data_IF_733565331361
#
_entry.id   IF_733565331361
#
_cell.length_a   1.000
_cell.length_b   1.000
_cell.length_c   1.000
_cell.angle_alpha   90.00
_cell.angle_beta   90.00
_cell.angle_gamma   90.00
#
_symmetry.space_group_name_H-M   'P 1'
#
loop_
_entity.id
_entity.type
_entity.pdbx_description
1 polymer ?
#
# COMPACT_ATOMS: atom_id res chain seq x y z
N UNK A 1 -10.91 29.05 6.47
CA UNK A 1 -10.36 28.16 6.82
C UNK A 1 -10.03 26.65 5.95
N UNK A 2 -9.17 25.91 5.41
CA UNK A 2 -9.18 25.00 4.06
C UNK A 2 -9.58 24.12 4.88
N UNK A 3 -10.10 23.09 4.01
CA UNK A 3 -10.41 22.01 4.97
C UNK A 3 -10.01 20.84 4.31
N UNK A 4 -9.39 19.56 5.21
CA UNK A 4 -9.30 18.68 4.83
C UNK A 4 -9.74 17.15 5.16
N UNK A 5 -10.11 16.49 4.25
CA UNK A 5 -10.48 14.78 4.35
C UNK A 5 -10.15 13.94 5.39
N UNK A 6 -9.83 13.33 5.89
CA UNK A 6 -8.94 12.77 6.46
C UNK A 6 -10.01 11.13 6.58
N UNK A 7 -9.42 9.72 6.05
CA UNK A 7 -9.45 8.65 6.02
C UNK A 7 -8.94 7.76 7.30
N UNK A 8 -10.01 7.50 8.00
CA UNK A 8 -9.16 6.40 8.97
C UNK A 8 -9.32 7.65 10.31
N UNK A 9 -9.38 6.73 11.57
CA UNK A 9 -9.24 7.40 12.55
C UNK A 9 -8.16 6.56 13.90
N UNK A 10 -7.49 5.56 13.56
CA UNK A 10 -7.07 4.54 14.43
C UNK A 10 -5.93 5.26 15.08
N UNK A 11 -5.09 4.37 16.31
CA UNK A 11 -4.30 6.08 17.14
C UNK A 11 -2.95 6.48 16.54
N UNK A 12 -2.59 5.25 15.14
CA UNK A 12 -1.65 5.94 14.75
C UNK A 12 -1.91 6.94 13.69
N UNK A 13 -3.40 7.48 13.39
CA UNK A 13 -3.51 7.95 12.54
C UNK A 13 -3.97 9.98 12.97
N UNK A 14 -4.09 10.14 14.65
CA UNK A 14 -3.67 11.00 14.89
C UNK A 14 -2.86 12.20 14.74
N UNK A 15 -1.84 11.40 14.34
CA UNK A 15 -0.66 11.74 14.12
C UNK A 15 -0.73 13.20 12.97
N UNK A 16 -1.86 12.80 11.98
CA UNK A 16 -1.66 13.27 10.90
C UNK A 16 -3.77 14.41 11.00
N UNK A 17 -4.06 14.03 12.05
CA UNK A 17 -5.59 15.17 12.73
C UNK A 17 -4.95 16.19 13.07
N UNK A 18 -3.96 16.09 14.03
CA UNK A 18 -3.07 17.32 14.77
C UNK A 18 -2.22 17.42 13.91
N UNK A 19 -1.67 17.08 13.43
CA UNK A 19 -0.80 17.78 12.33
C UNK A 19 -1.50 18.60 11.30
N UNK A 20 -2.58 17.99 10.77
CA UNK A 20 -3.03 19.10 9.59
C UNK A 20 -3.64 20.50 10.70
N UNK A 21 -4.72 19.79 11.64
CA UNK A 21 -4.79 21.39 12.45
C UNK A 21 -3.64 22.29 13.08
N UNK A 22 -2.65 21.99 13.31
CA UNK A 22 -1.39 23.19 13.43
C UNK A 22 -0.89 23.96 12.39
N UNK A 23 -1.26 23.27 11.24
CA UNK A 23 -1.05 23.77 9.70
C UNK A 23 -1.97 24.67 9.36
N UNK A 24 -3.37 24.94 10.41
CA UNK A 24 -4.71 25.93 10.14
C UNK A 24 -5.94 25.04 9.45
N UNK A 25 -5.87 23.87 9.04
CA UNK A 25 -6.59 23.27 8.69
C UNK A 25 -7.85 22.41 9.20
N UNK A 26 -8.68 23.01 8.85
CA UNK A 26 -10.30 22.37 9.49
C UNK A 26 -10.31 20.82 9.13
N UNK A 27 -10.27 20.06 10.27
CA UNK A 27 -10.20 18.26 9.88
C UNK A 27 -11.69 17.83 9.88
N UNK A 28 -11.93 17.07 8.82
CA UNK A 28 -12.89 16.11 8.73
C UNK A 28 -12.55 15.01 8.23
N UNK A 29 -13.05 13.90 9.65
CA UNK A 29 -12.90 12.35 9.50
C UNK A 29 -14.04 11.65 8.88
N UNK A 30 -13.14 10.47 8.10
CA UNK A 30 -14.50 9.02 7.91
C UNK A 30 -13.56 7.97 8.56
N UNK A 31 -14.35 7.35 9.20
CA UNK A 31 -13.63 6.05 9.62
C UNK A 31 -15.29 4.79 9.73
N UNK A 32 -15.22 3.56 9.61
CA UNK A 32 -16.38 2.45 10.17
C UNK A 32 -16.45 2.27 11.43
N UNK A 33 -15.47 2.46 12.17
CA UNK A 33 -15.60 2.35 13.93
C UNK A 33 -16.14 3.31 14.53
N UNK A 34 -17.19 2.91 14.87
CA UNK A 34 -17.70 4.42 15.55
C UNK A 34 -17.22 5.15 16.62
N UNK A 35 -16.72 4.22 17.74
CA UNK A 35 -15.17 4.59 18.40
C UNK A 35 -13.87 4.46 18.31
N UNK A 36 -13.22 5.11 17.14
CA UNK A 36 -12.45 5.08 16.90
C UNK A 36 -11.61 6.20 17.44
N UNK A 37 -10.34 6.65 18.40
CA UNK A 37 -9.76 7.54 18.94
C UNK A 37 -9.85 8.95 18.21
N UNK A 38 -9.47 8.88 16.95
CA UNK A 38 -9.45 9.71 15.89
C UNK A 38 -10.87 10.71 15.88
N UNK A 39 -11.78 10.10 16.55
CA UNK A 39 -12.99 11.08 16.10
C UNK A 39 -13.26 12.11 17.08
N UNK A 40 -12.07 11.69 18.51
CA UNK A 40 -12.06 13.15 19.48
C UNK A 40 -11.15 13.60 18.99
N UNK A 41 -10.55 13.83 18.24
CA UNK A 41 -9.47 14.91 18.03
C UNK A 41 -9.70 15.51 16.71
N UNK A 42 -10.50 14.82 15.79
CA UNK A 42 -10.41 15.76 14.63
C UNK A 42 -12.24 16.72 15.14
N UNK A 43 -11.99 18.01 13.79
CA UNK A 43 -13.19 18.74 14.14
C UNK A 43 -14.34 18.40 13.56
N UNK A 44 -14.92 17.37 13.17
CA UNK A 44 -16.03 16.77 12.68
C UNK A 44 -15.71 15.14 11.95
N UNK A 45 -16.38 14.47 12.36
CA UNK A 45 -16.49 13.28 12.38
C UNK A 45 -17.68 12.18 11.40
N UNK A 46 -17.80 11.67 10.72
CA UNK A 46 -18.60 10.96 9.86
C UNK A 46 -18.20 9.55 9.67
N UNK A 47 -18.66 8.72 10.42
CA UNK A 47 -19.31 7.39 10.72
C UNK A 47 -19.23 6.53 8.85
N UNK A 48 -18.45 6.36 8.08
CA UNK A 48 -18.26 6.35 6.80
C UNK A 48 -17.46 5.63 6.75
N UNK A 49 -17.28 4.14 5.75
CA UNK A 49 -16.49 3.28 5.35
C UNK A 49 -15.24 3.95 4.54
N UNK A 50 -13.83 3.90 4.83
CA UNK A 50 -13.04 4.82 4.34
C UNK A 50 -12.81 3.97 3.09
N UNK A 51 -13.48 2.96 2.80
CA UNK A 51 -13.39 2.23 1.18
C UNK A 51 -14.86 2.04 0.24
N UNK A 52 -15.91 2.79 1.00
CA UNK A 52 -17.01 3.39 0.29
C UNK A 52 -16.60 4.24 -0.60
N UNK A 53 -16.13 4.44 -1.78
CA UNK A 53 -15.81 5.95 -2.37
C UNK A 53 -16.63 6.82 -2.57
N UNK A 54 -17.78 6.27 -2.91
CA UNK A 54 -19.46 7.31 -3.43
C UNK A 54 -19.90 7.34 -1.93
N UNK A 55 -20.07 6.85 -0.68
CA UNK A 55 -20.25 7.99 0.30
C UNK A 55 -19.59 8.78 0.77
N UNK A 56 -17.94 8.40 0.34
CA UNK A 56 -17.01 9.32 0.88
C UNK A 56 -16.80 10.45 -0.05
N UNK A 57 -17.21 10.39 -1.39
CA UNK A 57 -17.28 11.76 -2.36
C UNK A 57 -18.22 12.47 -2.39
N UNK A 58 -19.48 11.67 -1.64
CA UNK A 58 -20.70 12.76 -1.14
C UNK A 58 -20.13 13.12 0.26
N UNK A 59 -19.36 12.45 1.21
CA UNK A 59 -19.14 14.07 2.44
C UNK A 59 -18.18 14.90 1.59
N UNK A 60 -17.14 14.21 1.13
CA UNK A 60 -16.12 15.54 0.58
C UNK A 60 -16.96 16.72 -0.16
N UNK A 61 -18.02 16.54 -0.92
CA UNK A 61 -18.93 17.57 -1.66
C UNK A 61 -19.65 18.05 -0.95
N UNK A 62 -20.40 17.60 0.37
CA UNK A 62 -21.14 18.40 1.63
C UNK A 62 -19.96 18.86 1.99
N UNK A 63 -19.49 18.89 2.02
CA UNK A 63 -18.26 19.40 3.22
C UNK A 63 -17.61 20.50 2.22
N UNK A 64 -17.13 20.47 1.10
CA UNK A 64 -16.11 21.37 0.29
C UNK A 64 -15.08 21.47 0.69
N UNK A 65 -14.58 20.54 0.92
CA UNK A 65 -13.22 19.64 0.79
C UNK A 65 -11.94 20.93 0.37
N UNK A 66 -11.06 20.98 0.75
CA UNK A 66 -9.90 21.24 -0.20
C UNK A 66 -8.49 20.39 -0.33
N UNK A 67 -8.62 19.10 0.18
CA UNK A 67 -7.72 17.98 -0.06
C UNK A 67 -8.18 16.84 1.01
N UNK A 68 -8.08 15.76 0.49
CA UNK A 68 -8.15 14.38 0.99
C UNK A 68 -7.04 13.62 0.96
N UNK A 69 -6.83 12.80 2.09
CA UNK A 69 -6.10 12.16 2.60
C UNK A 69 -5.79 10.80 3.75
N UNK A 70 -5.22 9.89 3.05
CA UNK A 70 -5.25 8.43 3.42
C UNK A 70 -3.90 8.27 4.26
N UNK A 71 -3.78 8.46 5.63
CA UNK A 71 -2.11 8.80 5.85
C UNK A 71 -2.36 6.97 6.06
N UNK A 72 -1.32 6.30 6.43
CA UNK A 72 -0.96 5.00 6.73
C UNK A 72 -2.10 4.08 6.69
N UNK A 73 -2.84 4.17 5.62
CA UNK A 73 -3.81 2.92 5.20
C UNK A 73 -3.87 2.89 3.75
N UNK A 74 -3.27 2.07 3.33
CA UNK A 74 -3.45 0.96 2.23
C UNK A 74 -4.75 1.06 1.63
N UNK A 75 -5.72 0.77 1.93
CA UNK A 75 -7.15 0.28 1.96
C UNK A 75 -7.63 1.29 1.49
N UNK A 76 -7.30 2.71 1.74
CA UNK A 76 -8.23 4.25 2.09
C UNK A 76 -7.77 4.49 0.48
N UNK A 77 -6.16 4.77 0.50
CA UNK A 77 -5.56 5.48 -0.59
C UNK A 77 -6.36 5.28 -2.09
N UNK A 78 -6.94 4.06 -2.41
CA UNK A 78 -7.79 4.02 -3.45
C UNK A 78 -8.67 5.37 -3.59
N UNK A 79 -9.57 5.27 -2.32
CA UNK A 79 -10.51 6.04 -2.40
C UNK A 79 -10.19 7.29 -2.18
N UNK A 80 -8.86 7.45 -1.21
CA UNK A 80 -8.79 9.45 -1.43
C UNK A 80 -8.05 9.88 -2.49
N UNK A 81 -7.53 8.71 -3.24
CA UNK A 81 -6.97 8.99 -5.14
C UNK A 81 -8.80 9.68 -5.93
N UNK A 82 -9.70 8.62 -5.82
CA UNK A 82 -10.59 8.77 -6.29
C UNK A 82 -11.42 9.92 -6.47
N UNK A 83 -11.57 10.00 -4.94
CA UNK A 83 -12.26 11.43 -4.47
C UNK A 83 -11.82 12.61 -4.77
N UNK A 84 -10.57 12.63 -4.83
CA UNK A 84 -9.91 13.96 -4.97
C UNK A 84 -9.73 14.11 -6.66
N UNK A 85 -9.94 13.05 -7.25
CA UNK A 85 -9.76 13.20 -8.39
C UNK A 85 -11.17 13.91 -9.37
N UNK A 86 -12.14 12.88 -8.95
CA UNK A 86 -13.70 13.65 -9.00
C UNK A 86 -13.74 14.85 -8.55
N UNK A 87 -13.37 15.75 -7.82
CA UNK A 87 -13.07 16.84 -7.22
C UNK A 87 -12.27 18.04 -7.89
N UNK A 88 -11.52 17.38 -8.85
CA UNK A 88 -10.27 18.11 -9.39
C UNK A 88 -9.22 18.42 -8.53
N UNK A 89 -9.17 18.31 -7.62
CA UNK A 89 -7.96 18.36 -6.19
C UNK A 89 -7.05 17.95 -6.58
N UNK A 90 -5.56 18.39 -6.07
CA UNK A 90 -4.56 17.60 -6.27
C UNK A 90 -4.49 15.98 -5.65
N UNK A 91 -4.17 15.42 -6.39
CA UNK A 91 -3.67 13.89 -6.43
C UNK A 91 -2.99 13.09 -7.31
N UNK A 92 -2.81 11.85 -7.20
CA UNK A 92 -2.08 10.61 -7.81
C UNK A 92 -3.23 10.28 -8.82
N UNK A 93 -2.91 9.87 -9.98
CA UNK A 93 -3.31 9.00 -10.92
C UNK A 93 -4.89 7.63 -10.18
N UNK A 94 -6.41 7.90 -9.83
CA UNK A 94 -7.05 6.70 -9.33
C UNK A 94 -6.05 5.60 -9.68
N UNK A 95 -6.28 5.41 -11.40
CA UNK A 95 -5.29 3.74 -11.75
C UNK A 95 -4.14 3.52 -11.03
N UNK A 96 -3.04 4.50 -11.22
CA UNK A 96 -1.75 4.21 -10.74
C UNK A 96 -2.03 3.59 -9.02
N UNK A 97 -2.98 4.34 -8.44
CA UNK A 97 -3.07 4.45 -6.95
C UNK A 97 -3.85 2.92 -6.64
N UNK A 98 -4.01 2.29 -7.70
CA UNK A 98 -5.29 1.24 -7.64
C UNK A 98 -3.88 -0.10 -8.08
N UNK A 99 -3.57 0.39 -9.05
CA UNK A 99 -2.16 -0.07 -9.82
C UNK A 99 -1.45 -0.80 -8.03
N UNK A 100 -0.81 0.63 -7.58
CA UNK A 100 0.07 0.28 -6.64
C UNK A 100 -0.18 -0.67 -5.09
N UNK A 101 -1.86 -0.50 -5.57
CA UNK A 101 -2.61 -1.27 -3.76
C UNK A 101 -3.29 -2.79 -4.15
N UNK A 102 -3.39 -2.78 -5.53
CA UNK A 102 -3.48 -4.24 -5.99
C UNK A 102 -1.91 -5.09 -6.65
N UNK A 103 -0.89 -5.88 -6.11
CA UNK A 103 -0.77 -7.20 -6.18
C UNK A 103 -0.57 -7.29 -7.45
N UNK A 104 -1.40 -8.01 -8.34
CA UNK A 104 -1.85 -8.37 -9.44
C UNK A 104 -1.16 -7.55 -10.58
N UNK A 105 -2.77 -6.40 -10.36
CA UNK A 105 -1.98 -4.88 -11.11
C UNK A 105 -0.50 -4.65 -10.94
N UNK A 106 0.01 -4.76 -10.24
CA UNK A 106 1.24 -4.42 -10.21
C UNK A 106 2.29 -5.13 -10.76
N UNK A 107 1.98 -6.38 -10.57
CA UNK A 107 3.10 -7.48 -11.09
C UNK A 107 2.79 -6.88 -12.82
N UNK A 108 1.95 -7.41 -12.71
CA UNK A 108 1.67 -7.01 -14.78
C UNK A 108 2.01 -5.44 -15.16
N UNK A 109 1.83 -4.36 -14.43
CA UNK A 109 2.57 -3.40 -14.36
C UNK A 109 3.88 -3.16 -14.53
N UNK A 110 4.70 -4.05 -13.69
CA UNK A 110 6.14 -4.33 -13.84
C UNK A 110 6.93 -4.76 -15.03
N UNK A 111 6.15 -6.12 -15.13
CA UNK A 111 6.17 -6.89 -16.49
C UNK A 111 6.06 -6.12 -17.59
N UNK A 112 4.85 -5.21 -18.26
CA UNK A 112 4.74 -4.35 -18.96
C UNK A 112 5.95 -3.57 -19.31
N UNK A 113 5.98 -2.72 -18.41
CA UNK A 113 7.24 -1.88 -18.54
C UNK A 113 8.73 -2.39 -18.26
N UNK A 114 8.99 -3.64 -18.81
CA UNK A 114 10.31 -4.04 -17.96
C UNK A 114 11.52 -4.13 -16.64
N UNK A 115 10.39 -4.09 -16.07
CA UNK A 115 11.15 -4.12 -14.86
C UNK A 115 11.63 -5.76 -14.50
N UNK A 116 11.99 -5.70 -13.84
CA UNK A 116 12.49 -7.21 -13.11
C UNK A 116 11.44 -7.65 -11.77
N UNK A 117 10.52 -8.69 -12.37
CA UNK A 117 9.53 -8.88 -11.38
C UNK A 117 9.46 -10.38 -11.58
N UNK A 118 9.09 -11.31 -10.41
CA UNK A 118 8.90 -12.97 -10.07
C UNK A 118 8.09 -13.27 -11.03
N UNK A 119 7.71 -14.22 -11.57
CA UNK A 119 6.95 -15.01 -12.33
C UNK A 119 5.26 -14.96 -11.49
N UNK A 120 4.25 -14.41 -11.74
CA UNK A 120 3.18 -14.26 -10.96
C UNK A 120 1.91 -14.45 -11.93
N UNK A 121 0.97 -15.10 -11.52
CA UNK A 121 -0.72 -15.11 -11.89
C UNK A 121 -1.44 -14.87 -10.70
N UNK A 122 -2.75 -13.80 -11.07
CA UNK A 122 -3.69 -13.74 -10.13
C UNK A 122 -4.83 -15.03 -10.66
N UNK A 123 -5.44 -15.08 -9.72
CA UNK A 123 -6.58 -15.97 -9.50
C UNK A 123 -8.09 -15.42 -8.54
N UNK A 124 -9.17 -15.72 -9.50
CA UNK A 124 -10.45 -15.64 -8.89
C UNK A 124 -11.14 -16.97 -7.93
N UNK A 125 -10.41 -17.84 -8.59
CA UNK A 125 -11.13 -19.61 -8.03
C UNK A 125 -10.07 -20.57 -7.21
N UNK A 126 -10.03 -21.77 -7.00
CA UNK A 126 -8.56 -22.22 -6.25
C UNK A 126 -8.33 -23.27 -8.10
N UNK A 127 -8.31 -22.76 -8.95
CA UNK A 127 -7.97 -23.32 -10.50
C UNK A 127 -6.57 -22.84 -10.86
N UNK A 128 -5.52 -23.00 -9.69
CA UNK A 128 -3.85 -22.81 -9.83
C UNK A 128 -3.30 -23.35 -10.69
N UNK A 129 -3.05 -22.98 -11.93
CA UNK A 129 -1.95 -23.79 -12.89
C UNK A 129 -0.54 -23.54 -12.33
N UNK A 130 -0.34 -24.93 -11.26
CA UNK A 130 0.99 -24.81 -10.93
C UNK A 130 1.74 -25.23 -11.56
N UNK A 131 2.18 -25.65 -13.47
CA UNK A 131 3.09 -25.67 -13.69
C UNK A 131 3.62 -24.32 -14.50
N UNK A 132 3.04 -23.06 -13.73
CA UNK A 132 3.53 -21.83 -14.56
C UNK A 132 4.62 -21.37 -13.67
N UNK A 133 5.01 -22.40 -12.17
CA UNK A 133 5.79 -21.83 -10.96
C UNK A 133 7.03 -22.54 -11.18
N UNK A 134 7.94 -22.41 -10.54
CA UNK A 134 8.79 -23.34 -9.62
C UNK A 134 8.59 -22.74 -8.19
N UNK A 135 8.76 -24.13 -7.56
CA UNK A 135 8.78 -23.58 -5.71
C UNK A 135 10.10 -23.16 -5.33
N UNK A 136 10.47 -22.15 -4.37
CA UNK A 136 8.81 -22.19 -3.46
C UNK A 136 8.14 -21.03 -3.99
N UNK A 137 6.80 -20.89 -3.83
CA UNK A 137 6.13 -19.33 -4.53
C UNK A 137 5.56 -19.27 -2.94
N UNK A 138 5.17 -18.13 -3.47
CA UNK A 138 4.05 -17.27 -2.17
C UNK A 138 2.70 -16.97 -2.86
N UNK A 139 1.41 -17.47 -1.74
CA UNK A 139 0.38 -17.27 -2.08
C UNK A 139 -0.45 -15.94 -1.02
N UNK A 140 -0.83 -15.45 -1.67
CA UNK A 140 -1.09 -14.00 -0.88
C UNK A 140 -2.60 -12.85 -1.66
N UNK A 141 -3.34 -12.20 -0.49
CA UNK A 141 -4.52 -11.87 -1.25
C UNK A 141 -3.79 -10.54 -2.12
N UNK A 142 -4.36 -10.20 -2.85
CA UNK A 142 -4.38 -8.86 -3.65
C UNK A 142 -4.70 -7.48 -3.80
N UNK A 143 -5.03 -7.64 -2.38
CA UNK A 143 -5.67 -6.54 -1.61
C UNK A 143 -5.43 -6.17 -0.26
N UNK A 144 -4.51 -7.29 0.04
CA UNK A 144 -4.48 -6.80 1.73
C UNK A 144 -2.78 -7.02 2.28
N UNK A 145 -2.61 -6.08 3.12
CA UNK A 145 -1.51 -5.71 3.77
C UNK A 145 -0.98 -6.09 5.29
N UNK A 146 -0.02 -6.01 5.19
CA UNK A 146 1.04 -6.39 6.89
C UNK A 146 0.78 -8.14 6.34
N UNK A 147 1.10 -8.84 5.39
CA UNK A 147 1.32 -10.23 5.44
C UNK A 147 0.15 -11.12 5.56
N UNK A 148 -1.05 -10.57 5.79
CA UNK A 148 -2.35 -10.94 6.32
C UNK A 148 -2.87 -11.79 5.45
N UNK A 149 -2.65 -13.03 5.35
CA UNK A 149 -3.30 -14.36 4.48
C UNK A 149 -2.41 -14.90 3.36
N UNK A 150 -0.59 -14.84 3.86
CA UNK A 150 0.19 -14.99 2.55
C UNK A 150 0.74 -16.07 3.52
N UNK A 151 1.08 -17.15 2.31
CA UNK A 151 1.79 -18.18 2.53
C UNK A 151 2.77 -18.55 2.01
N UNK A 152 3.70 -19.19 2.23
CA UNK A 152 4.72 -19.64 1.39
C UNK A 152 5.18 -21.15 1.30
N UNK A 153 4.97 -21.47 0.00
CA UNK A 153 5.02 -23.08 -0.04
C UNK A 153 6.22 -23.59 -0.76
N UNK A 154 6.92 -24.52 -0.27
CA UNK A 154 7.47 -25.16 -0.30
C UNK A 154 7.33 -26.89 -1.20
N UNK A 155 6.50 -27.11 -1.13
CA UNK A 155 5.44 -28.14 -1.89
C UNK A 155 4.19 -27.95 -2.08
N UNK A 156 3.56 -28.67 -3.29
CA UNK A 156 2.28 -28.37 -3.97
C UNK A 156 1.35 -29.04 -2.05
N UNK A 157 2.00 -29.90 -1.38
CA UNK A 157 0.94 -30.35 -0.29
C UNK A 157 -0.33 -29.57 -0.28
N UNK A 158 -0.12 -28.68 0.41
CA UNK A 158 -0.75 -27.29 1.26
C UNK A 158 -1.22 -26.99 0.69
N UNK A 159 -1.16 -27.03 -0.95
CA UNK A 159 -1.93 -25.45 -1.50
C UNK A 159 -3.13 -25.52 -1.57
N UNK A 160 -4.08 -26.23 -1.19
CA UNK A 160 -6.00 -25.83 -0.90
C UNK A 160 -5.88 -24.86 0.43
N UNK A 161 -5.01 -25.64 1.22
CA UNK A 161 -5.05 -24.77 2.54
C UNK A 161 -4.95 -23.35 2.35
N UNK A 162 -3.56 -23.00 1.56
CA UNK A 162 -3.14 -21.33 1.55
C UNK A 162 -4.07 -20.68 0.59
N UNK A 163 -4.74 -21.49 -0.48
CA UNK A 163 -5.85 -20.69 -1.43
C UNK A 163 -7.06 -20.45 -0.38
N UNK A 164 -7.79 -21.23 0.41
CA UNK A 164 -8.38 -20.77 1.23
C UNK A 164 -7.98 -20.13 2.10
N UNK A 165 -7.17 -20.14 3.10
CA UNK A 165 -6.33 -18.67 3.52
C UNK A 165 -6.19 -17.62 3.22
N UNK A 166 -5.89 -17.29 1.99
CA UNK A 166 -5.71 -16.47 0.91
C UNK A 166 -6.99 -15.53 0.57
N UNK A 167 -7.75 -16.25 -0.08
CA UNK A 167 -8.75 -15.50 0.34
C UNK A 167 -10.00 -15.21 0.92
N UNK A 168 -9.79 -16.12 2.35
CA UNK A 168 -10.64 -15.56 3.38
C UNK A 168 -10.27 -14.36 3.83
N UNK A 169 -8.65 -13.20 3.81
CA UNK A 169 -8.54 -12.19 3.65
C UNK A 169 -8.60 -11.39 2.25
N UNK A 170 -9.12 -11.79 1.56
CA UNK A 170 -9.28 -11.11 0.44
C UNK A 170 -10.43 -10.36 0.23
N UNK A 171 -11.00 -8.80 0.33
CA UNK A 171 -11.63 -7.86 0.20
C UNK A 171 -12.47 -8.30 -0.97
N UNK A 172 -11.61 -8.30 -2.35
CA UNK A 172 -12.05 -8.74 -4.21
C UNK A 172 -12.23 -10.14 -4.35
N UNK A 173 -12.13 -11.23 -3.63
CA UNK A 173 -11.98 -12.25 -3.53
C UNK A 173 -10.90 -12.63 -4.79
N UNK A 174 -9.92 -11.87 -4.91
CA UNK A 174 -8.94 -12.35 -5.88
C UNK A 174 -7.39 -12.77 -4.63
N UNK A 175 -6.91 -13.55 -5.15
CA UNK A 175 -5.03 -13.91 -4.51
C UNK A 175 -4.22 -13.93 -5.89
N UNK A 176 -3.21 -13.51 -5.63
CA UNK A 176 -2.13 -13.74 -6.53
C UNK A 176 -0.85 -15.06 -5.75
N UNK A 177 -0.53 -15.82 -7.09
CA UNK A 177 0.31 -17.00 -6.25
C UNK A 177 1.96 -16.13 -7.11
N UNK A 178 3.21 -16.35 -6.69
CA UNK A 178 4.24 -15.58 -7.58
C UNK A 178 5.54 -16.72 -7.05
N UNK A 179 6.27 -16.41 -7.60
CA UNK A 179 7.80 -16.98 -7.33
C UNK A 179 7.96 -16.31 -5.93
N UNK A 180 8.56 -17.46 -5.07
CA UNK A 180 8.92 -16.56 -3.46
C UNK A 180 10.82 -16.50 -4.26
N UNK A 181 10.74 -14.52 -4.26
CA UNK A 181 12.39 -14.49 -4.39
C UNK A 181 12.87 -14.64 -3.14
N UNK A 182 14.18 -15.82 -2.95
CA UNK A 182 14.80 -15.46 -1.89
C UNK A 182 16.29 -14.31 -1.75
N UNK A 183 16.24 -13.63 -0.46
CA UNK A 183 16.97 -12.53 -0.56
C UNK A 183 18.36 -13.40 -0.77
N UNK A 184 19.55 -12.20 -1.26
CA UNK A 184 20.48 -12.51 -1.42
C UNK A 184 21.13 -11.50 -0.20
N UNK A 185 20.79 -10.08 -0.14
CA UNK A 185 21.32 -9.46 0.98
C UNK A 185 20.62 -9.67 2.33
N UNK A 186 21.54 -9.41 3.57
CA UNK A 186 21.16 -9.56 4.70
C UNK A 186 19.79 -9.29 5.56
N UNK A 187 19.30 -8.10 4.69
CA UNK A 187 17.57 -7.65 5.34
C UNK A 187 17.12 -7.28 4.05
N UNK A 188 16.06 -7.37 3.71
CA UNK A 188 15.00 -6.70 2.85
C UNK A 188 15.16 -5.24 2.91
N UNK A 189 15.31 -4.58 1.95
CA UNK A 189 14.89 -3.03 1.65
C UNK A 189 14.03 -2.82 2.10
N UNK A 190 13.29 -1.47 3.05
CA UNK A 190 12.36 -1.35 3.31
C UNK A 190 12.00 0.34 3.51
N UNK A 191 10.92 1.18 3.44
CA UNK A 191 10.86 2.07 3.92
C UNK A 191 9.72 3.18 3.35
N UNK A 192 10.19 4.23 3.24
CA UNK A 192 9.03 5.24 2.19
C UNK A 192 9.93 6.08 1.70
N UNK A 193 9.67 6.24 0.42
CA UNK A 193 10.04 7.42 -0.53
C UNK A 193 8.56 8.32 -0.54
N UNK A 194 9.38 9.85 -0.75
CA UNK A 194 8.24 10.82 -0.57
C UNK A 194 8.78 11.87 -2.39
N UNK A 195 7.27 11.52 -2.79
CA UNK A 195 7.46 12.11 -4.02
C UNK A 195 6.78 13.72 -4.20
N UNK A 196 7.31 14.78 -4.93
CA UNK A 196 6.94 16.13 -4.97
C UNK A 196 6.86 16.61 -6.39
N UNK A 197 5.97 16.71 -7.37
CA UNK A 197 5.85 17.18 -8.82
C UNK A 197 6.47 16.05 -9.42
N UNK A 198 6.43 14.50 -8.92
CA UNK A 198 6.93 13.53 -10.09
C UNK A 198 8.49 12.92 -9.98
N UNK A 199 9.06 14.17 -8.51
CA UNK A 199 10.83 14.14 -8.24
C UNK A 199 9.86 12.83 -6.99
N UNK A 200 11.45 11.89 -6.94
CA UNK A 200 11.68 11.52 -5.28
C UNK A 200 12.30 12.31 -4.99
N UNK A 201 11.94 13.16 -3.77
CA UNK A 201 12.65 14.30 -2.86
C UNK A 201 13.34 13.77 -1.80
N UNK A 202 12.84 12.66 -0.81
CA UNK A 202 13.42 11.65 0.22
C UNK A 202 12.97 10.40 -0.11
N UNK A 203 14.64 9.91 0.39
CA UNK A 203 14.89 8.56 0.06
C UNK A 203 14.45 7.73 1.58
N UNK A 204 13.75 7.46 2.07
CA UNK A 204 13.36 6.90 3.41
C UNK A 204 13.78 5.25 3.86
N UNK A 205 14.76 4.68 2.53
CA UNK A 205 14.96 3.62 2.98
C UNK A 205 15.87 3.19 4.06
N UNK A 206 15.83 1.48 4.50
CA UNK A 206 15.91 1.68 5.76
C UNK A 206 16.21 -0.18 5.38
N UNK A 207 17.55 -0.75 6.28
CA UNK A 207 17.35 -2.59 6.91
C UNK A 207 16.13 -2.81 7.51
N UNK A 208 15.39 -3.61 6.60
CA UNK A 208 13.86 -4.49 6.91
C UNK A 208 14.68 -5.59 7.92
N UNK A 209 14.29 -5.50 9.64
CA UNK A 209 14.60 -6.51 10.42
C UNK A 209 13.52 -7.82 10.00
N UNK A 210 13.87 -9.09 10.02
CA UNK A 210 12.88 -10.34 9.49
C UNK A 210 12.80 -11.39 11.39
N UNK A 211 12.47 -11.89 11.93
CA UNK A 211 12.76 -12.86 13.26
C UNK A 211 12.13 -14.54 12.01
N UNK A 212 12.91 -15.21 11.80
CA UNK A 212 12.55 -16.13 11.27
C UNK A 212 11.87 -17.47 12.35
N UNK A 213 11.71 -17.35 13.81
CA UNK A 213 11.24 -18.19 14.63
C UNK A 213 9.96 -17.56 15.14
N UNK A 214 9.36 -16.35 14.50
CA UNK A 214 8.03 -15.30 14.93
C UNK A 214 7.07 -15.75 13.27
N UNK A 215 7.58 -14.98 12.50
CA UNK A 215 6.95 -14.69 11.16
C UNK A 215 8.01 -14.31 10.33
N UNK A 216 8.66 -14.71 9.47
CA UNK A 216 9.69 -13.98 8.31
C UNK A 216 8.83 -13.31 7.55
N UNK A 217 7.57 -13.30 7.44
CA UNK A 217 6.87 -12.36 6.52
C UNK A 217 6.89 -10.60 7.27
N UNK A 218 6.75 -10.66 8.73
CA UNK A 218 6.37 -9.50 9.27
C UNK A 218 8.12 -9.13 9.89
N UNK A 219 7.71 -7.66 9.32
CA UNK A 219 9.07 -6.95 10.19
C UNK A 219 8.88 -6.78 11.47
N UNK A 220 10.43 -6.70 12.20
CA UNK A 220 10.07 -6.52 13.99
C UNK A 220 11.02 -5.55 14.22
N UNK A 221 11.34 -4.66 13.31
CA UNK A 221 12.24 -3.63 12.88
C UNK A 221 13.34 -3.04 11.91
N UNK A 222 13.34 -2.06 11.84
CA UNK A 222 14.35 -1.03 10.96
C UNK A 222 15.23 -0.77 11.52
N UNK A 223 16.49 -0.39 10.75
CA UNK A 223 17.54 0.09 11.23
C UNK A 223 18.64 1.12 9.75
N UNK A 224 19.06 2.13 10.46
CA UNK A 224 19.93 3.14 9.24
C UNK A 224 21.19 3.16 10.48
N UNK A 225 22.56 3.02 9.21
CA UNK A 225 22.32 3.55 7.85
C UNK A 225 22.40 2.46 6.74
N UNK A 226 21.30 2.66 5.88
CA UNK A 226 20.90 1.73 4.55
C UNK A 226 22.49 0.86 4.61
N UNK A 227 22.76 -0.83 5.12
CA UNK A 227 23.28 -1.41 4.46
C UNK A 227 23.10 -1.45 2.88
N UNK A 228 23.56 -0.95 1.40
CA UNK A 228 23.82 -1.33 0.16
C UNK A 228 24.76 -0.57 0.42
N UNK A 229 25.72 -0.95 -1.25
CA UNK A 229 27.12 -0.39 -1.87
C UNK A 229 26.12 1.29 -2.58
N UNK A 230 27.55 1.84 -2.98
CA UNK A 230 26.68 3.31 -3.70
C UNK A 230 26.02 2.84 -4.74
N UNK A 231 26.56 1.68 -5.54
CA UNK A 231 26.38 1.76 -7.07
C UNK A 231 24.89 0.24 -6.92
N UNK A 232 24.38 -0.61 -5.83
CA UNK A 232 23.36 -0.93 -5.66
C UNK A 232 22.60 0.21 -5.62
N UNK A 233 22.56 1.15 -4.53
CA UNK A 233 21.35 1.94 -3.88
C UNK A 233 21.01 2.79 -5.33
N UNK A 234 21.85 3.48 -5.91
CA UNK A 234 22.14 3.92 -7.00
C UNK A 234 20.95 3.27 -7.93
N UNK A 235 21.04 1.72 -8.50
CA UNK A 235 19.96 1.08 -9.11
C UNK A 235 18.65 1.44 -8.48
N UNK A 236 18.39 0.99 -7.22
CA UNK A 236 17.37 1.09 -6.39
C UNK A 236 16.39 2.21 -6.71
N UNK A 237 17.86 3.10 -6.31
CA UNK A 237 16.88 5.10 -7.01
C UNK A 237 16.17 5.20 -8.06
N UNK A 238 16.99 4.74 -9.02
CA UNK A 238 17.11 5.44 -10.60
C UNK A 238 15.37 3.93 -10.72
N UNK A 239 15.74 2.79 -10.15
CA UNK A 239 14.60 2.52 -10.72
C UNK A 239 13.64 2.82 -10.28
N UNK A 240 12.84 3.15 -8.39
CA UNK A 240 12.33 3.39 -8.18
C UNK A 240 11.24 4.88 -9.16
N UNK A 241 12.31 5.74 -9.31
CA UNK A 241 11.96 6.87 -10.01
C UNK A 241 11.56 6.68 -11.30
N UNK A 242 12.15 5.40 -12.10
CA UNK A 242 11.33 5.11 -13.37
C UNK A 242 9.96 4.55 -12.87
N UNK A 243 9.89 3.81 -11.89
CA UNK A 243 8.47 3.32 -11.66
C UNK A 243 7.36 4.77 -11.25
N UNK A 244 7.97 5.31 -10.52
CA UNK A 244 7.45 7.03 -10.40
C UNK A 244 6.32 7.75 -11.45
N UNK A 245 7.68 7.61 -12.77
CA UNK A 245 7.16 8.15 -13.68
C UNK A 245 6.60 8.36 -14.63
N UNK A 246 6.69 6.45 -14.63
CA UNK A 246 5.40 5.65 -15.85
C UNK A 246 3.76 5.32 -14.90
N UNK A 247 4.22 5.74 -13.63
CA UNK A 247 2.81 5.51 -12.73
C UNK A 247 1.89 6.88 -12.93
N UNK A 248 3.42 8.38 -13.38
CA UNK A 248 2.62 9.40 -12.65
C UNK A 248 2.84 9.85 -11.60
N UNK A 249 3.03 9.15 -10.90
CA UNK A 249 2.95 9.90 -9.39
C UNK A 249 3.68 10.87 -9.43
N UNK A 250 2.98 11.93 -9.06
CA UNK A 250 3.37 13.40 -8.66
C UNK A 250 3.74 13.72 -6.85
N UNK A 251 2.50 13.03 -6.16
CA UNK A 251 2.64 13.75 -4.96
C UNK A 251 2.62 12.52 -3.15
N UNK A 252 3.28 12.90 -2.27
CA UNK A 252 3.14 12.14 -1.37
C UNK A 252 4.02 10.95 -1.02
N UNK A 253 3.95 9.85 0.19
CA UNK A 253 4.71 9.01 0.54
C UNK A 253 4.00 7.82 -0.82
N UNK A 254 5.26 7.10 -0.70
CA UNK A 254 5.22 5.55 -1.31
C UNK A 254 6.14 4.40 -0.80
N UNK A 255 5.36 3.78 -0.04
CA UNK A 255 5.66 2.76 0.86
C UNK A 255 6.64 1.58 0.11
N UNK A 256 7.71 1.26 0.29
CA UNK A 256 8.79 0.76 -0.77
C UNK A 256 9.09 -0.70 0.13
N UNK A 257 9.10 -2.14 -0.45
CA UNK A 257 9.64 -3.46 -0.27
C UNK A 257 10.62 -3.94 -1.07
N UNK A 258 11.51 -4.37 -0.79
CA UNK A 258 12.65 -4.33 -2.13
C UNK A 258 13.44 -5.93 -1.54
#
# INVERSE_FOLDING_TARGET
MKKILLLGGSAQQIVAIKTAQKLGYYTVLCDYLPDNPGQYEADKFYLVSTTDKEAILKVALDECVDGVLAYASDPAAPTAAYVAEKMKLLTNPYESVMTLCNKDRFRSFLKNNGFNTPVASGYSNNEVDTTLFSLPVIIKPVDSSGSKGATVLHSWDGLNEALEFAFSFSRSHRIIVEEFIEKKHPYLIGGDIFVNEGKVILWGLLNCHRDNNVNPLVPVGKSYPLLLDDVDEKVVQDTLQSMVDKLGIRFGSVNVEL
#
